data_IF_043328885641
#
_entry.id   IF_043328885641
#
_cell.length_a   1.000
_cell.length_b   1.000
_cell.length_c   1.000
_cell.angle_alpha   90.00
_cell.angle_beta   90.00
_cell.angle_gamma   90.00
#
_symmetry.space_group_name_H-M   'P 1'
#
loop_
_entity.id
_entity.type
_entity.pdbx_description
1 polymer ?
#
# COMPACT_ATOMS: atom_id res chain seq x y z
N UNK A 1 -11.58 -7.52 11.46
CA UNK A 1 -10.09 -7.88 10.47
C UNK A 1 -10.19 -6.41 9.79
N UNK A 2 -11.11 -6.14 9.11
CA UNK A 2 -11.08 -4.59 8.17
C UNK A 2 -10.51 -3.47 8.62
N UNK A 3 -11.21 -3.12 10.33
CA UNK A 3 -10.52 -2.00 11.09
C UNK A 3 -9.21 -2.02 11.40
N UNK A 4 -8.83 -2.90 11.12
CA UNK A 4 -7.06 -3.38 11.85
C UNK A 4 -6.43 -3.31 10.48
N UNK A 5 -6.90 -3.64 9.10
CA UNK A 5 -6.43 -3.57 7.69
C UNK A 5 -6.42 -1.93 7.74
N UNK A 6 -7.50 -1.04 7.42
CA UNK A 6 -7.94 0.30 7.49
C UNK A 6 -6.37 0.99 8.63
N UNK A 7 -6.41 0.70 9.94
CA UNK A 7 -5.57 1.38 10.73
C UNK A 7 -4.53 1.32 9.68
N UNK A 8 -3.70 -0.39 9.44
CA UNK A 8 -2.20 -0.52 9.29
C UNK A 8 -1.65 0.53 8.03
N UNK A 9 -3.32 0.49 7.05
CA UNK A 9 -2.99 1.77 5.57
C UNK A 9 -2.93 3.06 6.26
N UNK A 10 -3.71 3.56 7.10
CA UNK A 10 -3.21 5.00 7.82
C UNK A 10 -2.02 5.31 8.75
N UNK A 11 -1.33 3.77 9.13
CA UNK A 11 0.03 4.23 9.44
C UNK A 11 1.18 3.93 8.37
N UNK A 12 1.25 3.15 7.29
CA UNK A 12 1.63 3.08 6.25
C UNK A 12 1.80 4.29 5.48
N UNK A 13 1.00 5.23 5.67
CA UNK A 13 0.80 6.64 4.67
C UNK A 13 1.03 7.58 5.72
N UNK A 14 0.90 7.57 7.14
CA UNK A 14 1.45 8.44 7.88
C UNK A 14 3.07 8.28 8.22
N UNK A 15 3.62 7.00 7.97
CA UNK A 15 4.97 7.46 7.60
C UNK A 15 5.85 7.19 6.58
N UNK A 16 5.51 7.01 5.02
CA UNK A 16 5.65 7.23 4.22
C UNK A 16 5.34 8.58 3.71
N UNK A 17 4.19 9.31 4.03
CA UNK A 17 3.92 10.34 3.05
C UNK A 17 3.38 11.71 4.44
N UNK A 18 3.15 11.33 5.14
CA UNK A 18 2.15 12.49 6.05
C UNK A 18 3.60 13.36 7.16
N UNK A 19 4.51 12.27 7.28
CA UNK A 19 5.75 12.93 8.20
C UNK A 19 6.89 13.95 7.41
N UNK A 20 6.76 13.28 6.46
CA UNK A 20 7.49 13.72 5.40
C UNK A 20 6.97 15.28 4.29
N UNK A 21 6.85 16.75 4.96
CA UNK A 21 6.54 17.41 4.17
C UNK A 21 6.54 17.76 2.93
N UNK A 22 7.68 17.35 2.26
CA UNK A 22 7.87 17.24 1.32
C UNK A 22 7.65 16.34 -0.06
N UNK A 23 6.93 15.07 0.68
CA UNK A 23 6.68 14.33 0.07
C UNK A 23 5.06 14.18 0.06
N UNK A 24 4.61 14.84 1.07
CA UNK A 24 3.17 15.20 1.42
C UNK A 24 3.08 16.16 0.23
N UNK A 25 3.56 17.60 0.25
CA UNK A 25 3.05 18.06 -0.96
C UNK A 25 3.16 17.81 -2.24
N UNK A 26 4.38 16.38 -2.32
CA UNK A 26 4.42 15.92 -4.00
C UNK A 26 3.35 14.80 -4.18
N UNK A 27 3.15 14.09 -3.08
CA UNK A 27 1.43 13.44 -2.92
C UNK A 27 0.47 14.27 -3.55
N UNK A 28 -0.11 15.20 -2.63
CA UNK A 28 -1.12 16.09 -3.38
C UNK A 28 -1.20 16.55 -4.76
N UNK A 29 0.04 17.03 -5.21
CA UNK A 29 0.25 17.53 -6.37
C UNK A 29 0.62 16.55 -7.76
N UNK A 30 0.34 15.35 -7.33
CA UNK A 30 0.89 14.30 -8.56
C UNK A 30 -0.11 14.06 -9.18
N UNK A 31 -0.30 14.53 -9.81
CA UNK A 31 -1.40 14.51 -10.92
C UNK A 31 -1.39 14.25 -12.34
N UNK A 32 -0.25 13.90 -12.61
CA UNK A 32 0.35 13.58 -14.04
C UNK A 32 1.17 12.40 -13.48
N UNK A 33 1.33 11.02 -15.02
CA UNK A 33 2.25 9.82 -14.69
C UNK A 33 3.56 10.51 -14.56
N UNK A 34 4.27 11.57 -14.92
CA UNK A 34 5.67 11.98 -14.68
C UNK A 34 6.14 12.29 -13.14
N UNK A 35 4.80 13.55 -12.73
CA UNK A 35 4.56 13.51 -11.08
C UNK A 35 4.46 12.41 -10.15
N UNK A 36 3.96 11.27 -10.56
CA UNK A 36 3.78 9.92 -9.96
C UNK A 36 4.85 9.50 -9.66
N UNK A 37 5.90 9.30 -11.36
CA UNK A 37 6.73 8.32 -11.56
C UNK A 37 8.13 8.97 -10.60
N UNK A 38 8.05 10.51 -10.36
CA UNK A 38 9.15 11.20 -9.40
C UNK A 38 8.59 10.91 -7.99
N UNK A 39 7.65 10.74 -7.72
CA UNK A 39 7.03 10.23 -6.49
C UNK A 39 7.48 8.97 -5.96
N UNK A 40 7.53 8.33 -6.82
CA UNK A 40 8.04 6.94 -6.61
C UNK A 40 9.35 6.83 -6.33
N UNK A 41 9.98 7.08 -7.38
CA UNK A 41 11.62 7.20 -6.98
C UNK A 41 12.14 8.01 -5.75
N UNK A 42 11.10 8.73 -5.24
CA UNK A 42 11.83 9.32 -3.80
C UNK A 42 11.02 8.52 -2.47
N UNK A 43 9.99 8.08 -2.90
CA UNK A 43 9.62 7.14 -1.92
C UNK A 43 10.67 5.76 -1.63
N UNK A 44 11.28 5.25 -2.70
CA UNK A 44 12.10 4.69 -3.14
C UNK A 44 13.35 4.97 -2.41
N UNK A 45 14.11 5.95 -2.60
CA UNK A 45 15.02 6.35 -1.90
C UNK A 45 14.62 6.60 -0.32
N UNK A 46 13.78 6.82 0.32
CA UNK A 46 13.66 7.19 1.39
C UNK A 46 13.66 5.18 1.85
N UNK A 47 13.06 4.28 1.38
CA UNK A 47 12.69 2.96 1.83
C UNK A 47 14.04 2.31 2.34
N UNK A 48 15.14 2.93 0.77
CA UNK A 48 16.52 1.78 0.50
C UNK A 48 17.49 2.91 1.84
N UNK A 49 17.25 4.03 2.04
CA UNK A 49 18.39 4.72 3.24
C UNK A 49 17.83 5.02 4.56
N UNK A 50 16.54 4.66 4.66
CA UNK A 50 15.81 4.73 6.32
C UNK A 50 15.87 3.72 6.29
N UNK A 51 16.61 2.62 7.25
CA UNK A 51 16.74 1.55 7.96
C UNK A 51 15.43 1.02 9.07
N UNK A 52 14.97 2.42 9.45
CA UNK A 52 13.34 2.85 10.02
C UNK A 52 12.75 2.51 9.81
N UNK A 53 12.42 3.36 8.92
CA UNK A 53 11.30 3.75 7.75
C UNK A 53 11.13 2.18 7.44
N UNK A 54 12.03 1.92 6.71
CA UNK A 54 12.26 0.47 5.75
C UNK A 54 11.51 -0.38 7.09
N UNK A 55 12.00 -1.43 7.70
CA UNK A 55 11.37 -2.16 8.60
C UNK A 55 10.10 -1.73 9.18
N UNK A 56 9.69 -0.26 9.35
CA UNK A 56 8.73 -0.05 9.58
C UNK A 56 7.30 -0.72 8.73
N UNK A 57 7.80 0.27 7.32
CA UNK A 57 6.62 -0.15 5.87
C UNK A 57 6.67 -1.87 6.07
N UNK A 58 7.86 -2.29 5.54
CA UNK A 58 7.99 -4.08 5.48
C UNK A 58 6.95 -4.81 6.64
N UNK A 59 7.38 -4.14 8.08
CA UNK A 59 6.27 -4.57 9.26
C UNK A 59 4.95 -4.41 8.58
N UNK A 60 4.15 -3.09 8.04
CA UNK A 60 2.95 -2.51 7.71
C UNK A 60 2.46 -3.33 6.44
N UNK A 61 3.05 -3.49 5.60
CA UNK A 61 3.17 -4.48 4.42
C UNK A 61 2.55 -5.38 4.58
N UNK A 62 3.41 -6.35 5.46
CA UNK A 62 3.39 -7.98 5.87
C UNK A 62 1.84 -7.68 6.63
N UNK A 63 1.56 -7.24 6.95
CA UNK A 63 0.56 -7.34 8.33
C UNK A 63 -0.82 -6.99 6.99
N UNK A 64 -0.71 -5.85 6.04
CA UNK A 64 -1.83 -5.35 5.72
C UNK A 64 -2.15 -6.97 4.27
N UNK A 65 -0.99 -7.97 3.57
CA UNK A 65 -1.07 -8.94 3.33
C UNK A 65 -1.69 -9.76 3.39
N UNK A 66 -1.09 -10.36 4.69
CA UNK A 66 -1.41 -11.63 5.37
C UNK A 66 -2.61 -11.36 5.56
N UNK A 67 -3.63 -10.12 5.82
CA UNK A 67 -5.11 -10.05 6.49
C UNK A 67 -5.38 -9.89 4.40
N UNK A 68 -5.33 -9.44 3.26
CA UNK A 68 -5.94 -9.88 2.57
C UNK A 68 -5.95 -11.38 1.73
N UNK A 69 -4.76 -11.87 2.05
CA UNK A 69 -4.50 -13.11 1.59
C UNK A 69 -4.05 -13.04 0.17
N UNK A 70 -3.67 -12.55 -0.19
CA UNK A 70 -3.46 -12.58 -1.74
C UNK A 70 -2.45 -13.73 -2.46
N UNK A 71 -2.36 -14.41 -3.36
CA UNK A 71 -1.41 -14.98 -4.14
C UNK A 71 -0.43 -14.68 -4.67
N UNK A 72 -0.56 -13.74 -5.11
CA UNK A 72 0.60 -12.90 -5.94
C UNK A 72 1.99 -12.36 -4.78
N UNK A 73 1.17 -12.43 -3.32
CA UNK A 73 1.99 -11.85 -2.34
C UNK A 73 2.78 -13.23 -1.93
N UNK A 74 2.48 -13.92 -1.65
CA UNK A 74 3.42 -15.33 -1.32
C UNK A 74 4.42 -15.64 -2.35
N UNK A 75 4.09 -15.53 -3.45
CA UNK A 75 5.29 -15.14 -4.62
C UNK A 75 6.43 -13.97 -4.08
N UNK A 76 5.77 -12.86 -3.89
CA UNK A 76 6.96 -11.31 -3.50
C UNK A 76 7.13 -11.97 -2.33
N UNK A 77 6.92 -12.61 -1.42
CA UNK A 77 7.51 -12.59 -0.02
C UNK A 77 8.76 -13.50 -0.36
N UNK A 78 8.25 -14.82 -0.86
CA UNK A 78 8.96 -15.94 -1.26
C UNK A 78 10.38 -15.37 -1.66
N UNK A 79 10.18 -14.69 -2.49
CA UNK A 79 11.55 -13.67 -3.28
C UNK A 79 12.28 -12.90 -2.47
N UNK A 80 11.51 -12.18 -1.60
CA UNK A 80 12.02 -11.38 -0.67
C UNK A 80 12.78 -12.48 0.55
N UNK A 81 12.04 -13.64 0.84
CA UNK A 81 12.63 -13.92 2.64
C UNK A 81 13.83 -14.88 1.80
N UNK A 82 14.00 -15.37 0.03
CA UNK A 82 15.12 -16.10 -0.29
C UNK A 82 16.04 -14.67 -1.08
N UNK A 83 15.70 -14.01 -0.83
CA UNK A 83 17.05 -12.76 -0.91
C UNK A 83 17.84 -12.31 0.32
N UNK A 84 16.60 -12.58 1.49
CA UNK A 84 16.97 -12.06 3.05
C UNK A 84 17.62 -13.43 3.35
N UNK A 85 17.48 -14.42 2.85
CA UNK A 85 18.40 -15.33 3.20
C UNK A 85 20.08 -15.07 2.60
N UNK A 86 20.01 -14.75 1.84
CA UNK A 86 21.23 -14.05 1.46
C UNK A 86 22.08 -12.87 2.11
N UNK A 87 21.74 -12.82 3.46
CA UNK A 87 23.06 -11.74 4.22
C UNK A 87 24.30 -11.74 3.88
N UNK A 88 24.82 -13.07 3.17
CA UNK A 88 26.20 -12.95 2.61
C UNK A 88 26.22 -11.55 1.52
N UNK A 89 25.63 -10.96 0.88
CA UNK A 89 25.30 -9.51 0.10
C UNK A 89 25.67 -8.96 0.47
N UNK A 90 25.68 -8.20 2.21
CA UNK A 90 25.36 -7.38 3.09
C UNK A 90 27.43 -7.28 3.43
N UNK A 91 27.79 -8.64 2.98
CA UNK A 91 29.65 -8.84 3.09
C UNK A 91 30.07 -8.34 2.38
N UNK A 92 29.78 -8.54 0.93
CA UNK A 92 29.80 -8.06 -0.10
C UNK A 92 30.08 -6.40 -0.69
N UNK A 93 28.69 -5.55 -0.07
CA UNK A 93 28.69 -4.25 0.25
C UNK A 93 29.86 -3.69 1.30
N UNK A 94 30.41 -4.16 1.61
CA UNK A 94 30.85 -3.76 3.39
C UNK A 94 32.66 -3.76 2.53
N UNK A 95 32.57 -4.10 1.45
CA UNK A 95 33.91 -4.43 0.38
C UNK A 95 34.00 -3.16 -0.62
N UNK A 96 34.04 -1.78 -0.02
CA UNK A 96 33.56 -1.02 -1.29
C UNK A 96 33.98 -1.13 -2.34
N UNK A 97 32.47 -1.19 -3.72
CA UNK A 97 33.03 -0.12 -4.72
C UNK A 97 31.96 0.59 -4.73
N UNK A 98 32.62 1.94 -5.20
CA UNK A 98 31.58 3.07 -4.33
C UNK A 98 30.38 3.75 -5.64
N UNK A 99 30.64 3.28 -6.88
CA UNK A 99 30.09 4.00 -8.03
C UNK A 99 29.32 2.97 -9.26
N UNK A 100 29.37 1.54 -8.82
CA UNK A 100 28.45 1.07 -10.19
C UNK A 100 27.26 0.15 -9.75
N UNK A 101 27.35 0.08 -8.51
CA UNK A 101 25.63 -0.85 -8.11
C UNK A 101 24.59 -0.13 -7.84
N UNK A 102 25.13 1.27 -7.31
CA UNK A 102 23.94 2.19 -6.91
C UNK A 102 22.82 2.92 -7.30
N UNK A 103 23.34 2.99 -9.04
CA UNK A 103 22.50 4.02 -9.87
C UNK A 103 21.75 3.58 -11.38
N UNK A 104 22.02 2.15 -11.45
CA UNK A 104 21.40 0.92 -12.35
C UNK A 104 19.95 -0.05 -12.15
N UNK A 105 19.85 -0.79 -10.35
CA UNK A 105 19.23 -1.31 -9.66
C UNK A 105 17.99 -0.42 -9.31
N UNK A 106 18.37 0.75 -8.44
CA UNK A 106 17.51 1.46 -7.41
C UNK A 106 16.25 2.24 -8.48
N UNK A 107 16.95 1.90 -9.62
CA UNK A 107 15.77 2.70 -11.03
C UNK A 107 15.37 1.64 -11.94
N UNK A 108 15.10 1.01 -11.89
CA UNK A 108 14.63 -0.61 -12.35
C UNK A 108 13.11 -0.61 -11.89
N UNK A 109 12.07 -0.43 -12.92
CA UNK A 109 10.63 -0.60 -12.16
C UNK A 109 10.52 -1.98 -12.08
N UNK A 110 11.03 -2.95 -11.87
CA UNK A 110 10.74 -4.25 -11.41
C UNK A 110 11.99 -5.11 -10.44
N UNK A 111 12.82 -3.92 -9.98
CA UNK A 111 13.57 -4.06 -8.94
C UNK A 111 12.16 -4.33 -7.70
N UNK A 112 13.00 -4.95 -6.63
CA UNK A 112 12.18 -5.36 -5.49
C UNK A 112 11.93 -3.98 -4.33
N UNK A 113 12.89 -3.03 -4.12
CA UNK A 113 12.24 -1.91 -4.02
C UNK A 113 11.65 -1.13 -4.44
N UNK A 114 11.57 -0.91 -5.95
CA UNK A 114 10.36 -0.21 -6.67
C UNK A 114 8.79 -1.22 -6.18
N UNK A 115 9.23 -2.66 -6.51
CA UNK A 115 7.59 -3.42 -6.25
C UNK A 115 7.22 -3.20 -5.10
N UNK A 116 7.76 -2.77 -3.86
CA UNK A 116 7.07 -3.24 -2.49
C UNK A 116 6.86 -1.24 -2.35
N UNK A 117 7.24 -0.96 -3.14
CA UNK A 117 7.00 1.09 -2.98
C UNK A 117 5.59 1.18 -3.51
N UNK A 118 5.72 0.30 -5.02
CA UNK A 118 4.33 0.41 -5.17
C UNK A 118 3.16 -0.04 -4.85
N UNK A 119 3.37 -1.17 -4.52
CA UNK A 119 2.19 -2.03 -3.75
C UNK A 119 2.41 -1.09 -2.49
N UNK A 120 3.00 -0.74 -1.99
CA UNK A 120 2.31 0.15 -0.82
C UNK A 120 1.97 1.59 -1.47
N UNK A 121 2.32 1.99 -2.40
CA UNK A 121 1.98 3.11 -2.65
C UNK A 121 0.37 3.12 -3.44
N UNK A 122 -0.10 2.08 -3.70
CA UNK A 122 -1.44 1.41 -4.29
C UNK A 122 -2.48 1.56 -3.05
N UNK A 123 -2.22 0.39 -1.90
CA UNK A 123 -2.52 0.57 -0.65
C UNK A 123 -2.91 1.40 -0.56
N UNK A 124 -2.22 2.37 0.12
CA UNK A 124 -2.55 4.23 0.56
C UNK A 124 -3.48 4.48 -0.61
N UNK A 125 -3.35 4.93 -2.01
CA UNK A 125 -4.42 5.58 -2.69
C UNK A 125 -5.57 4.73 -2.84
N UNK A 126 -5.65 3.27 -2.12
CA UNK A 126 -7.41 2.38 -1.88
C UNK A 126 -7.69 2.97 -0.37
N UNK A 127 -7.09 3.88 0.38
CA UNK A 127 -7.31 4.54 1.76
C UNK A 127 -8.24 5.10 1.78
N UNK A 128 -8.77 6.28 0.83
CA UNK A 128 -10.15 6.97 0.51
C UNK A 128 -11.21 6.07 0.45
N UNK A 129 -11.04 5.10 -0.39
CA UNK A 129 -12.61 3.97 -0.52
C UNK A 129 -12.42 2.86 0.56
N UNK A 130 -12.03 2.39 0.91
CA UNK A 130 -11.87 1.71 2.60
C UNK A 130 -12.01 2.73 3.73
N UNK A 131 -12.47 3.97 3.52
CA UNK A 131 -12.84 4.81 4.49
C UNK A 131 -14.16 5.13 3.96
N UNK A 132 -14.69 4.92 2.88
CA UNK A 132 -16.09 4.98 2.67
C UNK A 132 -16.95 3.97 2.62
N UNK A 133 -15.88 2.47 2.80
CA UNK A 133 -16.65 1.57 2.94
C UNK A 133 -17.00 1.49 4.42
N UNK A 134 -16.02 2.08 5.20
CA UNK A 134 -16.19 1.94 6.64
C UNK A 134 -17.63 2.77 7.09
N UNK A 135 -17.69 3.79 6.30
CA UNK A 135 -19.22 4.62 6.60
C UNK A 135 -19.89 3.77 6.31
N UNK A 136 -20.55 3.27 5.71
CA UNK A 136 -21.19 2.02 4.65
C UNK A 136 -21.52 1.14 5.97
N UNK A 137 -20.60 1.06 6.32
CA UNK A 137 -20.11 -0.68 7.81
C UNK A 137 -20.79 0.39 8.90
N UNK A 138 -20.98 1.51 9.25
CA UNK A 138 -21.31 1.83 10.48
C UNK A 138 -22.62 1.77 10.59
N UNK A 139 -23.53 1.91 9.01
CA UNK A 139 -24.64 2.16 9.17
C UNK A 139 -25.46 0.71 8.96
N UNK A 140 -24.65 -0.38 7.87
CA UNK A 140 -24.26 -1.65 7.97
C UNK A 140 -24.27 -2.89 9.64
N UNK A 141 -24.24 -2.08 10.73
CA UNK A 141 -23.89 -2.46 12.02
C UNK A 141 -22.77 -3.25 11.81
N UNK A 142 -21.40 -3.03 10.86
CA UNK A 142 -20.57 -4.59 10.84
C UNK A 142 -20.99 -5.36 10.42
N UNK A 143 -22.18 -5.73 9.30
CA UNK A 143 -22.34 -6.93 8.92
C UNK A 143 -22.21 -7.04 7.17
N UNK A 144 -21.63 -8.09 7.18
CA UNK A 144 -21.43 -8.42 5.82
C UNK A 144 -22.45 -8.37 4.83
N UNK A 145 -23.72 -8.80 4.99
CA UNK A 145 -25.25 -9.06 4.45
C UNK A 145 -25.87 -7.56 4.32
N UNK A 146 -25.60 -6.98 5.42
CA UNK A 146 -26.25 -5.39 5.46
C UNK A 146 -25.81 -4.72 4.34
N UNK A 147 -24.15 -5.03 4.51
CA UNK A 147 -23.65 -3.67 4.23
C UNK A 147 -23.53 -4.02 2.20
N UNK A 148 -23.69 -5.62 1.75
CA UNK A 148 -24.04 -5.56 0.48
C UNK A 148 -25.49 -5.03 0.04
N UNK A 149 -26.43 -4.65 1.26
CA UNK A 149 -27.92 -4.53 0.27
C UNK A 149 -27.28 -3.08 0.17
N UNK A 150 -26.79 -2.17 1.31
CA UNK A 150 -26.61 -0.91 0.68
C UNK A 150 -25.99 -0.71 -0.53
N UNK A 151 -24.72 -1.65 -1.09
CA UNK A 151 -23.92 -1.34 -1.99
C UNK A 151 -24.61 -1.49 -3.45
N UNK A 152 -26.09 -2.55 -2.94
CA UNK A 152 -26.61 -2.61 -4.14
C UNK A 152 -28.14 -1.99 -4.16
N UNK A 153 -28.58 -1.29 -3.16
CA UNK A 153 -28.97 -0.14 -2.93
C UNK A 153 -29.08 0.98 -4.32
N UNK A 154 -29.40 1.08 -5.48
CA UNK A 154 -29.40 1.94 -6.32
C UNK A 154 -30.81 3.45 -6.31
N UNK A 155 -31.45 3.09 -5.19
CA UNK A 155 -32.19 4.30 -5.19
C UNK A 155 -32.22 5.21 -3.86
N UNK A 156 -31.18 4.84 -2.85
CA UNK A 156 -30.46 5.44 -2.07
C UNK A 156 -29.48 6.38 -2.52
N UNK A 157 -30.25 7.73 -2.01
CA UNK A 157 -29.37 8.40 -2.81
C UNK A 157 -28.20 8.85 -1.66
N UNK A 158 -28.32 8.67 -0.08
CA UNK A 158 -27.45 8.73 1.07
C UNK A 158 -26.33 8.78 0.65
N UNK A 159 -25.97 7.54 0.63
CA UNK A 159 -24.98 6.08 0.03
C UNK A 159 -24.13 6.15 -1.57
N UNK A 160 -24.97 7.06 -2.71
CA UNK A 160 -24.81 7.47 -3.54
C UNK A 160 -22.94 7.75 -4.21
N UNK A 161 -22.75 8.11 -3.76
CA UNK A 161 -21.02 9.09 -3.93
C UNK A 161 -20.16 8.44 -3.16
N UNK A 162 -20.37 7.66 -2.22
CA UNK A 162 -19.85 6.35 -1.78
C UNK A 162 -19.62 5.31 -2.40
N UNK A 163 -21.24 4.76 -2.87
CA UNK A 163 -20.98 3.49 -3.91
C UNK A 163 -20.44 4.28 -5.12
N UNK A 164 -20.60 4.90 -5.46
CA UNK A 164 -20.05 5.46 -6.82
C UNK A 164 -18.16 5.19 -6.82
N UNK A 165 -17.75 6.06 -5.85
CA UNK A 165 -16.02 6.12 -5.25
C UNK A 165 -15.85 4.59 -4.83
N UNK A 166 -16.69 3.78 -4.13
CA UNK A 166 -16.09 2.32 -3.80
C UNK A 166 -15.59 1.56 -5.09
N UNK A 167 -17.10 1.67 -6.22
CA UNK A 167 -16.97 1.00 -7.59
C UNK A 167 -16.28 1.12 -8.50
N UNK A 168 -15.10 2.54 -8.33
CA UNK A 168 -14.19 2.58 -9.41
C UNK A 168 -13.10 2.04 -8.36
N UNK A 169 -12.77 1.70 -7.53
CA UNK A 169 -11.66 0.98 -7.05
C UNK A 169 -11.60 -0.73 -7.68
N UNK A 170 -10.52 -0.95 -8.57
CA UNK A 170 -10.96 -2.38 -8.61
C UNK A 170 -10.68 -3.26 -7.54
N UNK A 171 -10.12 -3.20 -6.26
CA UNK A 171 -9.93 -4.12 -5.45
C UNK A 171 -10.86 -3.77 -4.34
N UNK A 172 -12.07 -3.05 -4.30
CA UNK A 172 -13.05 -2.91 -3.40
C UNK A 172 -13.78 -4.51 -2.79
N UNK A 173 -13.73 -5.26 -3.54
CA UNK A 173 -14.26 -6.53 -3.39
C UNK A 173 -13.59 -7.70 -2.61
N UNK A 174 -11.91 -7.48 -2.74
CA UNK A 174 -10.96 -7.67 -1.77
C UNK A 174 -11.34 -7.84 -0.34
N UNK A 175 -11.25 -6.15 -0.51
CA UNK A 175 -11.41 -5.67 1.26
C UNK A 175 -12.99 -5.77 1.78
N UNK A 176 -13.92 -5.93 0.82
CA UNK A 176 -15.12 -6.43 1.79
C UNK A 176 -15.40 -7.80 2.33
N UNK A 177 -14.40 -8.42 1.86
CA UNK A 177 -14.26 -10.40 2.31
C UNK A 177 -13.25 -10.25 3.76
N UNK A 178 -12.82 -8.61 4.26
CA UNK A 178 -12.54 -8.62 5.48
C UNK A 178 -13.83 -8.14 6.67
N UNK A 179 -14.61 -8.21 5.95
CA UNK A 179 -16.09 -7.48 6.42
C UNK A 179 -16.48 -9.22 7.39
N UNK A 180 -17.21 -8.79 8.81
CA UNK A 180 -17.46 -10.28 9.49
C UNK A 180 -18.75 -10.66 8.71
N UNK A 181 -19.13 -12.42 8.37
CA UNK A 181 -20.15 -12.77 7.68
C UNK A 181 -21.25 -12.49 9.07
#
# INVERSE_FOLDING_TARGET
>A
MFEFYRNRIKLLKKILIDENESIKELWEKAKSLRKKKYLQEKLVQIYVNDSEVQASVEMLLSDCMNILNTKDLKELWLKTTNLFSGISLRNVIAHGNPLLESLGTLLDPNDLPSELVRKMINLIRDEPVVDCMQQILEKAEYQFPKFMEFMNDEEDEQFKDLREKIKECKNWKDYAFLIPL
#
